data_IF_971817672661
#
_entry.id   IF_971817672661
#
_cell.length_a   1.000
_cell.length_b   1.000
_cell.length_c   1.000
_cell.angle_alpha   90.00
_cell.angle_beta   90.00
_cell.angle_gamma   90.00
#
_symmetry.space_group_name_H-M   'P 1'
#
loop_
_entity.id
_entity.type
_entity.pdbx_description
1 polymer ?
#
# COMPACT_ATOMS: atom_id res chain seq x y z
N UNK A 1 3.63 15.09 -1.79
CA UNK A 1 4.00 13.77 -1.45
C UNK A 1 4.08 13.47 -0.44
N UNK A 2 3.48 12.40 0.58
CA UNK A 2 3.41 12.02 1.83
C UNK A 2 3.56 10.66 2.06
N UNK A 3 3.93 10.21 2.95
CA UNK A 3 4.05 8.63 3.21
C UNK A 3 3.19 8.00 4.35
N UNK A 4 2.34 7.09 4.12
CA UNK A 4 1.10 7.10 5.55
C UNK A 4 1.82 4.86 5.74
N UNK A 5 1.50 5.14 6.75
CA UNK A 5 1.78 4.01 7.36
C UNK A 5 0.58 2.82 7.21
N UNK A 6 0.76 2.08 6.42
CA UNK A 6 -0.42 1.16 6.40
C UNK A 6 -0.40 0.00 7.86
N UNK A 7 -1.21 0.15 8.57
CA UNK A 7 -1.07 -0.50 9.89
C UNK A 7 -1.93 -1.36 9.70
N UNK A 8 -1.51 -2.46 10.20
CA UNK A 8 -2.06 -3.77 10.62
C UNK A 8 -2.05 -4.49 12.57
N UNK A 9 -1.25 -6.04 12.69
CA UNK A 9 -1.12 -6.16 13.66
C UNK A 9 0.29 -5.88 14.21
N UNK A 10 0.75 -5.50 15.30
CA UNK A 10 1.88 -4.84 15.52
C UNK A 10 2.07 -3.66 15.37
N UNK A 11 0.78 -2.70 15.76
CA UNK A 11 0.98 -1.40 15.45
C UNK A 11 1.70 -0.73 16.15
N UNK A 12 2.43 -1.14 17.27
CA UNK A 12 3.52 -0.75 18.16
C UNK A 12 4.81 0.08 17.03
N UNK A 13 4.89 -0.66 16.25
CA UNK A 13 6.42 -0.60 15.10
C UNK A 13 6.16 0.30 14.58
N UNK A 14 4.63 0.50 13.96
CA UNK A 14 4.37 1.71 12.70
C UNK A 14 4.59 3.10 13.87
N UNK A 15 3.68 3.34 15.16
CA UNK A 15 4.08 4.35 15.99
C UNK A 15 4.96 4.71 16.57
N UNK A 16 5.68 3.49 17.05
CA UNK A 16 7.64 4.04 17.55
C UNK A 16 8.13 4.44 16.02
N UNK A 17 8.10 3.71 15.08
CA UNK A 17 8.97 4.75 13.60
C UNK A 17 8.22 5.86 13.26
N UNK A 18 6.73 6.83 13.91
CA UNK A 18 6.48 8.03 13.54
C UNK A 18 6.92 8.67 14.77
N UNK A 19 6.72 8.46 15.94
CA UNK A 19 6.69 9.45 17.17
C UNK A 19 8.24 9.05 17.74
N UNK A 20 8.68 8.02 17.52
CA UNK A 20 10.66 8.40 17.98
C UNK A 20 11.40 8.13 16.82
N UNK A 21 11.15 7.97 15.32
CA UNK A 21 11.94 7.77 14.61
C UNK A 21 11.41 9.31 12.89
N UNK A 22 10.63 9.66 13.81
CA UNK A 22 10.04 10.43 12.27
C UNK A 22 9.74 10.51 10.91
N UNK A 23 8.91 9.24 10.76
CA UNK A 23 9.46 8.17 9.12
C UNK A 23 7.86 8.42 9.11
N UNK A 24 7.40 8.30 8.11
CA UNK A 24 6.28 8.48 7.61
C UNK A 24 5.38 10.10 7.68
N UNK A 25 4.50 9.95 7.63
CA UNK A 25 3.93 11.44 7.37
C UNK A 25 2.15 11.22 7.88
N UNK A 26 1.76 10.15 8.69
CA UNK A 26 0.59 9.43 8.71
C UNK A 26 0.37 8.00 8.90
N UNK A 27 -0.54 7.47 9.04
CA UNK A 27 -1.31 6.45 9.26
C UNK A 27 -2.69 6.10 8.40
N UNK A 28 -2.81 4.84 8.07
CA UNK A 28 -3.79 4.26 7.24
C UNK A 28 -4.34 2.92 8.46
N UNK A 29 -4.93 3.13 9.29
CA UNK A 29 -5.28 1.94 10.25
C UNK A 29 -6.61 1.14 9.20
N UNK A 30 -6.29 -0.56 9.49
CA UNK A 30 -6.82 -1.42 8.57
C UNK A 30 -8.08 -1.83 9.80
N UNK A 31 -9.23 -1.89 9.14
CA UNK A 31 -10.40 -2.75 10.20
C UNK A 31 -10.12 -3.89 10.30
N UNK A 32 -9.66 -4.61 9.20
CA UNK A 32 -9.74 -6.17 9.55
C UNK A 32 -8.60 -6.20 10.72
N UNK A 33 -7.57 -5.42 11.51
CA UNK A 33 -6.63 -5.42 12.49
C UNK A 33 -7.41 -4.88 13.73
N UNK A 34 -8.75 -4.40 13.41
CA UNK A 34 -8.25 -3.21 14.73
C UNK A 34 -10.08 -3.21 14.77
N UNK A 35 -10.56 -4.45 16.26
CA UNK A 35 -12.12 -3.70 16.42
C UNK A 35 -12.71 -2.65 16.71
N UNK A 36 -14.02 -2.64 16.98
CA UNK A 36 -14.86 -1.29 16.82
C UNK A 36 -14.67 -0.82 17.89
N UNK A 37 -14.13 0.41 18.23
CA UNK A 37 -13.90 1.01 19.97
C UNK A 37 -12.48 0.64 20.36
N UNK A 38 -11.40 0.32 19.46
CA UNK A 38 -10.06 0.37 19.61
C UNK A 38 -9.29 1.24 20.06
N UNK A 39 -9.97 2.65 19.47
CA UNK A 39 -10.00 4.06 19.68
C UNK A 39 -10.63 4.62 20.69
N UNK A 40 -11.43 3.97 21.18
CA UNK A 40 -12.08 4.63 22.75
C UNK A 40 -11.43 5.22 23.64
N UNK A 41 -10.14 4.38 23.92
CA UNK A 41 -8.73 4.48 25.11
C UNK A 41 -8.30 6.12 24.95
N UNK A 42 -7.90 6.51 26.01
CA UNK A 42 -7.40 7.52 25.38
C UNK A 42 -5.73 7.38 25.13
N UNK A 43 -4.95 6.26 25.33
CA UNK A 43 -3.77 5.92 24.56
C UNK A 43 -3.93 4.66 24.23
N UNK A 44 -3.55 4.68 22.35
CA UNK A 44 -2.74 3.35 22.53
C UNK A 44 -1.59 3.07 22.26
N UNK A 45 -1.07 2.04 23.27
CA UNK A 45 0.70 1.64 22.72
C UNK A 45 1.35 3.02 23.78
N UNK A 46 0.89 3.52 24.14
CA UNK A 46 1.15 4.44 24.96
C UNK A 46 1.66 6.25 24.22
N UNK A 47 0.96 6.12 22.82
CA UNK A 47 0.62 7.29 22.40
C UNK A 47 -0.87 8.00 23.23
N UNK A 48 -0.97 9.00 22.90
CA UNK A 48 -2.59 9.92 22.74
C UNK A 48 -3.30 9.39 21.80
N UNK A 49 -4.45 8.50 21.94
CA UNK A 49 -4.74 8.49 20.82
C UNK A 49 -5.51 9.80 19.86
N UNK A 50 -6.09 10.92 20.40
CA UNK A 50 -6.80 11.54 19.74
C UNK A 50 -5.21 12.27 18.58
N UNK A 51 -3.89 12.37 19.01
CA UNK A 51 -2.75 12.92 18.29
C UNK A 51 -2.96 12.07 17.05
N UNK A 52 -2.89 10.90 17.45
CA UNK A 52 -2.69 9.13 16.43
C UNK A 52 -3.73 10.06 15.20
N UNK A 53 -5.03 10.13 15.76
CA UNK A 53 -5.98 10.10 15.03
C UNK A 53 -6.12 11.11 14.23
N UNK A 54 -5.52 12.54 14.71
CA UNK A 54 -5.05 14.10 13.72
C UNK A 54 -4.63 13.56 12.57
N UNK A 55 -3.44 12.95 12.67
CA UNK A 55 -2.68 12.21 11.23
C UNK A 55 -3.08 11.22 10.94
N UNK A 56 -4.52 10.43 11.08
CA UNK A 56 -4.87 8.93 10.34
C UNK A 56 -5.91 9.02 9.13
N UNK A 57 -5.95 8.22 8.72
CA UNK A 57 -7.10 7.47 7.60
C UNK A 57 -7.39 6.29 8.54
N UNK A 58 -8.77 5.49 7.71
CA UNK A 58 -9.39 4.78 8.55
C UNK A 58 -9.79 3.64 6.96
N UNK A 59 -9.05 2.78 6.91
CA UNK A 59 -9.77 1.96 5.47
C UNK A 59 -10.36 1.10 6.38
N UNK A 60 -11.80 1.15 6.04
CA UNK A 60 -12.70 0.07 6.21
C UNK A 60 -12.76 -1.27 5.90
N UNK A 61 -12.40 -1.39 4.54
CA UNK A 61 -12.42 -2.50 3.98
C UNK A 61 -13.18 -3.54 3.71
N UNK A 62 -14.58 -2.87 2.66
CA UNK A 62 -15.53 -3.37 2.23
C UNK A 62 -15.53 -4.13 1.11
N UNK A 63 -14.06 -4.71 0.23
CA UNK A 63 -14.18 -5.41 -0.02
C UNK A 63 -13.98 -7.26 0.48
N UNK A 64 -13.64 -6.55 1.35
CA UNK A 64 -13.70 -7.97 2.51
C UNK A 64 -15.17 -8.71 2.58
N UNK A 65 -15.89 -9.10 1.48
CA UNK A 65 -16.96 -9.89 1.30
C UNK A 65 -16.29 -11.75 1.49
N UNK A 66 -18.25 -11.85 2.01
CA UNK A 66 -17.92 -13.39 2.32
C UNK A 66 -18.52 -14.09 0.98
N UNK A 67 -17.53 -14.55 0.67
CA UNK A 67 -18.04 -16.24 -0.80
C UNK A 67 -18.10 -17.30 0.51
N UNK A 68 -19.35 -17.47 0.41
CA UNK A 68 -19.20 -19.50 1.00
C UNK A 68 -18.93 -19.91 2.68
N UNK A 69 -19.08 -18.72 3.44
CA UNK A 69 -19.06 -19.06 4.73
C UNK A 69 -17.78 -18.52 5.64
N UNK A 70 -18.47 -17.28 6.57
CA UNK A 70 -17.53 -16.54 7.22
C UNK A 70 -16.43 -16.40 7.52
N UNK A 71 -15.52 -14.58 7.06
CA UNK A 71 -14.32 -14.63 7.29
C UNK A 71 -14.09 -15.09 8.63
N UNK A 72 -13.31 -16.01 8.52
CA UNK A 72 -12.69 -16.66 9.71
C UNK A 72 -11.90 -16.61 10.72
N UNK A 73 -11.11 -15.21 9.93
CA UNK A 73 -10.00 -14.14 11.10
C UNK A 73 -10.27 -12.95 10.65
N UNK A 74 -10.48 -11.60 11.67
CA UNK A 74 -10.38 -10.70 11.67
C UNK A 74 -11.32 -10.05 12.36
N UNK A 75 -11.48 -8.41 12.01
CA UNK A 75 -12.14 -8.05 13.12
C UNK A 75 -13.61 -7.16 12.73
N UNK A 76 -13.55 -7.28 11.10
CA UNK A 76 -14.55 -6.75 10.01
C UNK A 76 -16.00 -6.75 10.70
N UNK A 77 -16.43 -7.94 11.50
CA UNK A 77 -17.60 -8.41 11.69
C UNK A 77 -18.05 -7.69 13.23
N UNK A 78 -16.93 -6.81 13.75
CA UNK A 78 -17.21 -6.00 14.65
C UNK A 78 -17.75 -5.44 14.66
N UNK A 79 -17.80 -4.57 13.37
CA UNK A 79 -18.52 -2.81 12.77
C UNK A 79 -20.19 -3.69 12.29
N UNK A 80 -20.71 -2.79 12.98
CA UNK A 80 -22.46 -3.11 12.52
C UNK A 80 -23.11 -2.73 11.35
N UNK A 81 -22.39 -1.61 11.10
CA UNK A 81 -22.27 -1.09 9.34
C UNK A 81 -21.48 -1.91 8.19
N UNK A 82 -20.42 -3.01 8.55
CA UNK A 82 -19.30 -3.80 7.92
C UNK A 82 -20.62 -4.75 7.31
N UNK A 83 -20.16 -4.71 5.87
CA UNK A 83 -21.01 -6.36 5.33
C UNK A 83 -20.72 -7.11 5.74
N UNK A 84 -20.07 -7.55 6.48
CA UNK A 84 -19.40 -8.92 7.21
C UNK A 84 -20.49 -9.22 8.43
N UNK A 85 -20.71 -8.31 9.33
CA UNK A 85 -21.83 -8.32 10.25
C UNK A 85 -23.63 -8.40 9.59
N UNK A 86 -23.59 -8.01 8.50
CA UNK A 86 -24.91 -8.28 7.87
C UNK A 86 -25.38 -9.25 6.81
N UNK A 87 -24.10 -10.35 6.85
CA UNK A 87 -24.08 -11.46 6.11
C UNK A 87 -25.24 -12.50 6.18
N UNK A 88 -26.10 -12.15 6.30
CA UNK A 88 -27.31 -13.18 6.54
C UNK A 88 -28.45 -13.27 5.39
N UNK A 89 -28.06 -12.35 4.27
CA UNK A 89 -29.16 -12.40 3.37
C UNK A 89 -28.08 -12.76 2.15
N UNK A 90 -28.62 -13.76 1.09
CA UNK A 90 -27.71 -14.42 -0.15
C UNK A 90 -28.12 -12.94 -0.76
N UNK A 91 -29.20 -12.09 -0.81
CA UNK A 91 -28.97 -10.57 -1.61
C UNK A 91 -29.12 -8.95 -1.12
N UNK A 92 -27.99 -8.74 -0.76
CA UNK A 92 -27.52 -7.49 -0.15
C UNK A 92 -27.89 -6.31 -1.47
N UNK A 93 -29.04 -5.91 -1.43
CA UNK A 93 -29.43 -4.62 -2.15
C UNK A 93 -28.55 -3.64 -2.18
N UNK A 94 -29.03 -2.50 -3.45
CA UNK A 94 -27.63 -1.70 -3.59
C UNK A 94 -28.01 -0.22 -2.57
N UNK A 95 -29.78 -0.15 -2.14
CA UNK A 95 -30.06 0.33 -1.24
C UNK A 95 -29.29 -0.19 -0.09
N UNK A 96 -29.08 -1.51 0.38
CA UNK A 96 -28.43 -1.56 1.99
C UNK A 96 -27.29 -1.02 1.78
N UNK A 97 -26.30 -1.60 0.99
CA UNK A 97 -25.20 -1.61 0.73
C UNK A 97 -24.60 0.18 0.43
N UNK A 98 -25.76 0.82 0.22
CA UNK A 98 -25.23 2.37 0.17
C UNK A 98 -25.55 2.70 1.11
N UNK A 99 -26.43 2.55 2.33
CA UNK A 99 -26.58 2.93 4.09
C UNK A 99 -25.61 2.74 4.93
N UNK A 100 -25.03 1.05 4.33
CA UNK A 100 -23.65 1.03 5.47
C UNK A 100 -22.54 1.62 4.70
N UNK A 101 -22.53 1.94 3.44
CA UNK A 101 -21.32 3.32 2.70
C UNK A 101 -21.63 4.62 4.15
N UNK A 102 -22.41 4.91 3.84
CA UNK A 102 -22.90 6.10 4.58
C UNK A 102 -22.63 5.93 6.16
N UNK A 103 -22.96 4.92 6.85
CA UNK A 103 -22.75 5.09 7.98
C UNK A 103 -21.42 4.82 8.18
N UNK A 104 -20.54 4.23 7.42
CA UNK A 104 -19.11 3.89 7.28
C UNK A 104 -18.10 5.25 7.45
N UNK A 105 -18.65 6.30 6.77
CA UNK A 105 -18.61 7.51 6.53
C UNK A 105 -18.48 8.25 8.11
N UNK A 106 -20.18 8.02 8.32
CA UNK A 106 -20.57 8.84 9.72
C UNK A 106 -19.22 8.26 11.03
N UNK A 107 -19.08 7.11 11.08
CA UNK A 107 -18.18 6.86 11.95
C UNK A 107 -17.11 7.54 12.13
N UNK A 108 -16.61 7.42 10.42
CA UNK A 108 -15.36 8.02 10.57
C UNK A 108 -15.21 9.35 10.84
N UNK A 109 -16.01 9.78 10.57
CA UNK A 109 -16.47 11.44 11.25
C UNK A 109 -16.36 11.86 12.70
N UNK A 110 -17.13 11.06 13.11
CA UNK A 110 -18.16 11.48 14.44
C UNK A 110 -17.43 10.63 15.87
N UNK A 111 -17.68 9.36 15.40
CA UNK A 111 -16.65 8.17 16.17
C UNK A 111 -15.08 8.45 16.38
N UNK A 112 -14.71 8.44 15.41
CA UNK A 112 -13.09 9.04 14.88
C UNK A 112 -12.35 9.91 14.69
N UNK A 113 -13.35 11.01 14.81
CA UNK A 113 -12.75 12.87 14.34
C UNK A 113 -11.97 12.73 13.59
N UNK A 114 -11.63 12.11 12.36
CA UNK A 114 -11.22 11.73 11.07
C UNK A 114 -11.52 12.51 10.23
N UNK A 115 -10.22 13.64 9.91
CA UNK A 115 -10.25 14.79 8.56
C UNK A 115 -10.50 14.26 7.28
N UNK A 116 -9.32 12.98 7.02
CA UNK A 116 -9.38 12.43 6.06
C UNK A 116 -10.29 10.97 6.04
N UNK A 117 -11.24 11.23 4.92
CA UNK A 117 -12.28 10.02 5.17
C UNK A 117 -11.92 9.27 3.99
N UNK A 118 -11.57 7.77 3.89
CA UNK A 118 -11.89 6.95 3.33
C UNK A 118 -13.19 6.34 2.91
N UNK A 119 -13.88 6.65 1.34
CA UNK A 119 -15.34 6.37 1.65
C UNK A 119 -15.13 4.61 1.04
N UNK A 120 -15.56 3.74 1.69
CA UNK A 120 -15.68 2.38 1.73
C UNK A 120 -15.95 2.16 0.38
N UNK A 121 -15.69 1.27 -0.60
CA UNK A 121 -16.35 0.53 -1.62
C UNK A 121 -16.06 -0.94 -1.57
N UNK A 122 -16.90 -1.67 -2.16
CA UNK A 122 -16.46 -3.06 -2.80
C UNK A 122 -15.59 -3.87 -3.48
N UNK A 123 -15.04 -4.57 -4.02
CA UNK A 123 -14.62 -5.38 -4.70
C UNK A 123 -15.71 -5.95 -5.49
N UNK A 124 -15.57 -5.74 -6.84
CA UNK A 124 -16.32 -5.96 -7.95
C UNK A 124 -15.74 -6.35 -9.23
N UNK A 125 -15.72 -7.95 -9.75
CA UNK A 125 -15.06 -8.13 -10.56
C UNK A 125 -15.51 -8.48 -11.76
N UNK A 126 -16.78 -8.38 -11.87
CA UNK A 126 -17.86 -8.87 -12.69
C UNK A 126 -18.63 -8.01 -13.61
N UNK A 127 -19.57 -6.81 -12.66
CA UNK A 127 -19.98 -6.40 -13.09
C UNK A 127 -19.62 -4.19 -12.98
N UNK A 128 -18.57 -4.01 -13.42
CA UNK A 128 -18.14 -2.43 -13.26
C UNK A 128 -19.49 -1.51 -13.23
N UNK A 129 -20.72 -1.73 -14.05
CA UNK A 129 -22.13 -0.84 -13.53
C UNK A 129 -21.50 -1.12 -12.18
N UNK A 130 -22.40 -1.93 -11.51
CA UNK A 130 -22.57 -1.70 -10.28
C UNK A 130 -21.88 -1.07 -9.49
N UNK A 131 -20.67 -0.92 -9.31
CA UNK A 131 -19.28 -0.21 -9.21
C UNK A 131 -19.50 1.37 -9.07
N UNK A 132 -20.08 1.38 -10.43
CA UNK A 132 -20.26 2.79 -11.28
C UNK A 132 -21.17 3.48 -10.69
N UNK A 133 -22.28 2.54 -10.23
CA UNK A 133 -23.46 3.33 -9.82
C UNK A 133 -23.68 3.28 -8.38
N UNK A 134 -22.76 2.59 -7.13
CA UNK A 134 -22.47 3.40 -6.41
C UNK A 134 -21.64 4.55 -6.02
N UNK A 135 -20.63 4.64 -7.26
CA UNK A 135 -19.77 5.91 -7.01
C UNK A 135 -20.59 7.35 -7.46
N UNK A 136 -21.80 7.49 -8.39
CA UNK A 136 -22.44 7.65 -8.63
C UNK A 136 -23.34 8.25 -7.17
N UNK A 137 -23.82 7.20 -6.90
CA UNK A 137 -25.34 7.70 -5.68
C UNK A 137 -24.44 8.31 -4.25
N UNK A 138 -23.34 7.92 -3.91
CA UNK A 138 -22.49 8.05 -2.82
C UNK A 138 -21.87 9.68 -3.46
N UNK A 139 -21.74 9.71 -4.83
CA UNK A 139 -21.45 11.20 -4.91
C UNK A 139 -22.50 12.05 -4.45
N UNK A 140 -23.52 11.79 -5.18
CA UNK A 140 -25.40 12.31 -4.92
C UNK A 140 -25.27 12.61 -3.77
N UNK A 141 -24.85 11.98 -2.74
CA UNK A 141 -25.32 11.99 -1.44
C UNK A 141 -24.22 12.99 -0.63
N UNK A 142 -22.88 13.31 -1.31
CA UNK A 142 -21.81 13.87 -0.79
C UNK A 142 -22.33 15.55 -1.26
N UNK A 143 -22.78 15.70 -2.55
CA UNK A 143 -23.30 16.53 -2.68
C UNK A 143 -24.36 17.75 -1.46
N UNK A 144 -24.86 16.88 -1.05
CA UNK A 144 -26.05 17.23 0.21
C UNK A 144 -25.51 17.50 1.15
N UNK A 145 -24.06 16.61 2.10
CA UNK A 145 -23.74 15.88 3.00
C UNK A 145 -22.48 16.07 3.59
N UNK A 146 -21.61 16.55 2.91
CA UNK A 146 -20.13 16.88 2.79
C UNK A 146 -20.05 17.88 4.28
N UNK A 147 -19.24 17.59 4.68
CA UNK A 147 -18.92 18.46 6.13
C UNK A 147 -17.66 19.16 5.77
N UNK A 148 -17.70 20.00 6.02
CA UNK A 148 -16.57 21.51 6.18
C UNK A 148 -15.27 21.10 6.42
N UNK A 149 -14.27 20.80 6.03
CA UNK A 149 -12.95 20.30 6.70
C UNK A 149 -12.62 19.47 6.19
N UNK A 150 -13.77 18.24 5.94
CA UNK A 150 -13.41 16.54 5.92
C UNK A 150 -12.97 16.93 4.32
N UNK A 151 -11.92 15.62 3.93
CA UNK A 151 -11.31 14.93 2.71
C UNK A 151 -12.17 14.31 2.15
N UNK A 152 -12.79 13.36 1.18
CA UNK A 152 -13.02 12.50 1.01
C UNK A 152 -12.43 11.45 -0.21
N UNK A 153 -12.19 10.27 -0.23
CA UNK A 153 -11.31 9.62 -1.07
C UNK A 153 -12.26 8.17 -1.40
N UNK A 154 -12.26 8.08 -2.39
CA UNK A 154 -12.94 7.31 -2.68
C UNK A 154 -12.41 5.97 -3.37
N UNK A 155 -12.84 5.07 -2.45
CA UNK A 155 -11.70 3.66 -2.62
C UNK A 155 -12.00 3.06 -4.49
N UNK A 156 -11.33 2.83 -4.66
CA UNK A 156 -10.88 1.61 -5.67
C UNK A 156 -10.55 1.00 -6.10
N UNK A 157 -11.35 -0.24 -5.77
CA UNK A 157 -10.33 -1.59 -5.75
C UNK A 157 -10.49 -2.23 -6.89
N UNK A 158 -8.95 -2.64 -7.51
CA UNK A 158 -8.65 -2.74 -8.93
C UNK A 158 -8.33 -4.07 -8.96
N UNK A 159 -9.09 -5.42 -9.49
CA UNK A 159 -8.78 -6.88 -9.42
C UNK A 159 -7.71 -6.70 -10.74
N UNK A 160 -7.09 -8.50 -10.68
CA UNK A 160 -5.60 -8.01 -10.99
C UNK A 160 -6.14 -8.19 -12.72
N UNK A 161 -7.16 -9.33 -13.23
CA UNK A 161 -7.98 -9.29 -14.37
C UNK A 161 -8.02 -8.13 -15.00
N UNK A 162 -8.86 -7.27 -14.24
CA UNK A 162 -9.20 -6.21 -14.78
C UNK A 162 -7.81 -5.10 -14.90
N UNK A 163 -6.50 -4.47 -13.63
CA UNK A 163 -5.92 -3.76 -13.94
C UNK A 163 -5.22 -4.40 -15.35
N UNK A 164 -4.94 -5.48 -16.09
CA UNK A 164 -4.25 -6.11 -17.14
C UNK A 164 -4.77 -5.62 -18.07
N UNK A 165 -6.58 -5.43 -18.28
CA UNK A 165 -7.15 -5.21 -19.34
C UNK A 165 -7.02 -4.03 -20.09
N UNK A 166 -6.52 -2.96 -20.60
CA UNK A 166 -6.79 -2.00 -21.64
C UNK A 166 -8.06 -0.97 -21.40
N UNK A 167 -8.84 -1.96 -21.71
CA UNK A 167 -10.11 -1.50 -22.47
C UNK A 167 -11.05 -1.33 -21.41
N UNK A 168 -11.18 -2.26 -20.33
CA UNK A 168 -12.03 -1.79 -18.58
C UNK A 168 -11.25 -0.82 -17.78
N UNK A 169 -9.81 -0.46 -18.07
CA UNK A 169 -9.02 0.46 -17.27
C UNK A 169 -9.87 1.85 -18.43
N UNK A 170 -9.80 1.74 -19.49
CA UNK A 170 -10.06 3.05 -20.18
C UNK A 170 -12.26 3.49 -19.64
N UNK A 171 -12.38 2.35 -19.82
CA UNK A 171 -14.11 2.34 -19.49
C UNK A 171 -14.15 2.92 -17.97
N UNK A 172 -13.52 2.57 -17.10
CA UNK A 172 -13.60 2.53 -15.57
C UNK A 172 -13.18 4.17 -15.87
N UNK A 173 -12.06 4.64 -16.34
CA UNK A 173 -11.21 6.13 -16.50
C UNK A 173 -12.75 6.82 -16.62
N UNK A 174 -13.24 6.19 -17.86
CA UNK A 174 -13.92 7.46 -18.49
C UNK A 174 -15.22 7.64 -17.59
N UNK A 175 -15.68 6.74 -16.74
CA UNK A 175 -17.03 7.05 -15.66
C UNK A 175 -16.12 7.77 -14.52
N UNK A 176 -15.14 7.91 -14.50
CA UNK A 176 -14.52 8.39 -13.42
C UNK A 176 -13.99 9.60 -13.01
N UNK A 177 -14.34 9.79 -14.71
CA UNK A 177 -13.59 11.58 -14.94
C UNK A 177 -14.96 12.36 -15.80
N UNK A 178 -16.15 11.45 -16.16
CA UNK A 178 -17.35 12.18 -16.80
C UNK A 178 -17.96 12.88 -15.52
N UNK A 179 -17.86 12.53 -14.25
CA UNK A 179 -18.80 12.45 -13.38
C UNK A 179 -18.71 13.68 -12.64
N UNK A 180 -19.49 14.98 -12.38
CA UNK A 180 -19.35 15.74 -11.55
C UNK A 180 -18.86 15.40 -10.08
N UNK A 181 -17.66 14.70 -10.11
CA UNK A 181 -17.55 14.54 -8.35
C UNK A 181 -17.36 15.75 -7.55
N UNK A 182 -17.87 15.50 -6.35
CA UNK A 182 -17.72 16.63 -5.12
C UNK A 182 -16.56 15.83 -3.99
N UNK A 183 -16.11 14.51 -3.91
CA UNK A 183 -15.09 13.93 -3.19
C UNK A 183 -14.12 14.72 -4.14
N UNK A 184 -12.79 14.53 -2.87
CA UNK A 184 -11.48 15.09 -3.40
C UNK A 184 -10.41 14.07 -4.14
N UNK A 185 -10.33 12.99 -3.86
CA UNK A 185 -9.76 11.87 -4.34
C UNK A 185 -10.34 10.27 -4.78
N UNK A 186 -9.23 9.96 -4.82
CA UNK A 186 -9.25 8.38 -5.04
C UNK A 186 -7.92 7.64 -4.09
N UNK A 187 -8.84 6.62 -3.05
CA UNK A 187 -8.07 5.80 -2.53
C UNK A 187 -8.01 4.78 -3.40
N UNK A 188 -6.86 3.98 -4.00
CA UNK A 188 -6.17 3.19 -4.70
C UNK A 188 -5.91 2.18 -4.36
N UNK A 189 -6.40 0.39 -4.36
CA UNK A 189 -6.17 -0.52 -4.17
C UNK A 189 -6.23 -1.28 -5.66
N UNK A 190 -5.08 -2.40 -5.55
CA UNK A 190 -5.00 -3.19 -6.84
C UNK A 190 -3.92 -3.90 -6.56
N UNK A 191 -4.31 -5.11 -7.40
CA UNK A 191 -3.82 -6.59 -7.14
C UNK A 191 -3.26 -6.25 -7.74
N UNK A 192 -1.52 -6.54 -7.57
CA UNK A 192 -0.52 -6.81 -8.87
C UNK A 192 -0.14 -8.19 -9.43
N UNK A 193 -0.85 -9.10 -8.62
CA UNK A 193 -0.42 -10.61 -9.01
C UNK A 193 1.61 -10.90 -9.21
N UNK A 194 2.53 -10.86 -8.42
CA UNK A 194 3.74 -10.93 -8.93
C UNK A 194 3.56 -12.32 -8.84
N UNK A 195 5.00 -12.27 -10.00
CA UNK A 195 5.02 -14.23 -10.47
C UNK A 195 5.53 -15.08 -9.12
N UNK A 196 5.51 -16.57 -9.56
CA UNK A 196 6.34 -17.24 -8.29
C UNK A 196 7.56 -16.77 -7.96
N UNK A 197 7.74 -16.81 -6.92
CA UNK A 197 9.30 -16.45 -5.90
C UNK A 197 9.33 -14.81 -6.39
N UNK A 198 8.55 -14.16 -6.63
CA UNK A 198 8.42 -12.63 -7.06
C UNK A 198 7.50 -11.88 -5.81
N UNK A 199 8.23 -10.64 -5.61
CA UNK A 199 7.18 -10.09 -4.22
C UNK A 199 6.61 -8.61 -5.04
N UNK A 200 6.49 -8.19 -5.94
CA UNK A 200 6.49 -7.13 -6.90
C UNK A 200 6.23 -7.93 -8.55
N UNK A 201 5.23 -7.05 -9.21
CA UNK A 201 4.97 -7.48 -10.25
C UNK A 201 5.89 -6.96 -11.81
N UNK A 202 6.34 -7.81 -12.67
CA UNK A 202 6.68 -7.38 -13.55
C UNK A 202 5.56 -7.09 -15.09
N UNK A 203 4.82 -7.59 -15.09
CA UNK A 203 3.97 -7.38 -16.04
C UNK A 203 3.83 -6.00 -16.40
N UNK A 204 4.30 -5.81 -17.63
CA UNK A 204 3.91 -4.77 -18.41
C UNK A 204 3.28 -3.82 -18.28
N UNK A 205 1.66 -4.64 -18.57
CA UNK A 205 0.03 -4.24 -18.64
C UNK A 205 0.07 -3.45 -17.71
N UNK A 206 0.27 -4.26 -16.11
CA UNK A 206 -0.46 -3.81 -14.87
C UNK A 206 0.54 -2.54 -14.52
N UNK A 207 1.92 -2.35 -14.78
CA UNK A 207 2.30 -1.53 -14.95
C UNK A 207 2.19 0.24 -15.41
N UNK A 208 1.61 -0.30 -16.97
CA UNK A 208 1.55 0.43 -17.82
C UNK A 208 -0.07 1.15 -17.18
N UNK A 209 -1.26 0.35 -17.27
CA UNK A 209 -2.45 1.24 -16.88
C UNK A 209 -3.02 1.16 -15.53
N UNK A 210 -1.34 1.21 -14.06
CA UNK A 210 -1.98 1.74 -12.74
C UNK A 210 -0.83 3.25 -13.15
N UNK A 211 0.03 3.42 -14.02
CA UNK A 211 0.84 4.37 -14.46
C UNK A 211 -0.38 5.79 -15.17
N UNK A 212 -1.18 5.04 -16.10
CA UNK A 212 -2.32 5.30 -16.66
C UNK A 212 -3.62 5.69 -16.07
N UNK A 213 -3.65 5.31 -14.61
CA UNK A 213 -4.71 5.64 -13.60
C UNK A 213 -4.33 6.76 -12.89
N UNK A 214 -3.28 6.71 -12.47
CA UNK A 214 -2.63 7.87 -11.34
C UNK A 214 -2.48 9.40 -12.59
N UNK A 215 -1.84 9.15 -13.35
CA UNK A 215 -1.55 9.86 -14.35
C UNK A 215 -2.75 10.77 -14.87
N UNK A 216 -4.31 9.79 -15.17
CA UNK A 216 -5.50 10.74 -15.72
C UNK A 216 -6.30 11.14 -14.07
N UNK A 217 -6.56 10.59 -13.21
CA UNK A 217 -6.83 11.02 -12.12
C UNK A 217 -6.12 12.63 -11.71
N UNK A 218 -4.77 12.19 -11.85
CA UNK A 218 -4.12 13.66 -11.30
C UNK A 218 -4.24 14.94 -12.37
N UNK A 219 -4.35 14.47 -13.69
CA UNK A 219 -4.65 15.72 -14.75
C UNK A 219 -6.09 15.94 -14.52
N UNK A 220 -6.80 15.13 -14.15
CA UNK A 220 -8.43 15.51 -13.46
C UNK A 220 -8.17 16.40 -11.84
N UNK A 221 -7.24 17.04 -11.44
CA UNK A 221 -6.61 17.35 -10.43
C UNK A 221 -7.09 16.83 -8.98
N UNK A 222 -7.68 15.34 -8.80
CA UNK A 222 -7.77 14.62 -7.98
C UNK A 222 -6.54 14.20 -7.20
N UNK A 223 -6.92 14.74 -5.92
CA UNK A 223 -5.67 13.90 -4.93
C UNK A 223 -5.70 12.36 -4.93
N UNK A 224 -4.52 11.76 -5.07
CA UNK A 224 -4.44 10.33 -5.24
C UNK A 224 -3.60 9.31 -4.04
N UNK A 225 -4.40 8.74 -3.52
CA UNK A 225 -3.79 7.77 -2.64
C UNK A 225 -3.50 6.30 -3.04
N UNK A 226 -2.00 6.07 -3.00
CA UNK A 226 -1.59 4.60 -3.63
C UNK A 226 -1.54 3.94 -2.58
N UNK A 227 -2.35 2.75 -1.99
CA UNK A 227 -2.67 2.16 -1.24
C UNK A 227 -2.13 0.60 -1.10
N UNK A 228 -1.60 -0.04 -0.37
CA UNK A 228 -0.86 -1.39 -0.06
C UNK A 228 0.23 -1.49 -1.19
N UNK A 229 0.77 -0.20 -1.67
CA UNK A 229 1.84 -0.07 -2.35
C UNK A 229 3.05 -0.75 -1.83
N UNK A 230 3.54 -1.73 -2.61
CA UNK A 230 5.32 -2.25 -2.21
C UNK A 230 6.40 -0.91 -2.81
N UNK A 231 7.66 -1.61 -3.27
CA UNK A 231 8.49 -0.37 -3.71
C UNK A 231 8.64 -0.31 -4.89
N UNK A 232 7.41 -1.00 -5.62
CA UNK A 232 6.81 -0.55 -7.02
C UNK A 232 6.55 0.49 -7.50
N UNK A 233 6.05 0.95 -5.96
CA UNK A 233 5.26 2.58 -5.93
C UNK A 233 6.91 3.56 -6.60
N UNK A 234 8.02 3.28 -6.19
CA UNK A 234 8.82 4.18 -6.96
C UNK A 234 8.71 4.68 -8.54
N UNK A 235 8.64 3.54 -9.06
CA UNK A 235 8.19 3.24 -10.81
C UNK A 235 7.05 4.28 -10.66
N UNK A 236 5.86 4.00 -10.05
CA UNK A 236 4.60 5.22 -10.23
C UNK A 236 4.51 6.50 -10.15
N UNK A 237 5.87 6.67 -8.71
CA UNK A 237 6.16 8.14 -8.64
C UNK A 237 6.58 8.45 -9.11
N UNK A 238 7.62 7.97 -9.95
CA UNK A 238 8.46 8.84 -11.00
C UNK A 238 8.02 9.47 -12.16
N UNK A 239 6.50 8.86 -12.30
CA UNK A 239 6.20 9.26 -13.78
C UNK A 239 4.86 10.03 -13.41
N UNK A 240 4.44 10.09 -12.16
CA UNK A 240 3.50 11.53 -11.62
C UNK A 240 3.38 11.58 -10.63
N UNK A 241 2.44 12.80 -10.13
CA UNK A 241 2.53 13.26 -8.35
C UNK A 241 1.55 12.35 -7.88
N UNK A 242 1.56 11.60 -6.93
CA UNK A 242 1.14 11.00 -6.44
C UNK A 242 1.11 11.67 -4.98
N UNK A 243 -0.48 11.98 -4.47
CA UNK A 243 -0.43 13.13 -3.22
C UNK A 243 0.17 12.00 -1.87
N UNK A 244 -0.77 10.53 -2.07
CA UNK A 244 -0.24 9.79 -0.54
C UNK A 244 0.32 8.57 -1.20
N UNK A 245 0.99 8.00 -0.43
CA UNK A 245 1.68 6.25 -1.26
C UNK A 245 1.42 5.60 1.06
N UNK A 246 0.74 4.65 0.83
CA UNK A 246 1.29 3.57 1.91
C UNK A 246 2.35 2.74 2.22
N UNK A 247 2.84 2.85 3.06
CA UNK A 247 4.07 1.42 3.01
C UNK A 247 3.92 0.64 4.18
N UNK A 248 4.21 -0.54 4.37
CA UNK A 248 3.22 -1.48 5.74
C UNK A 248 4.70 -2.42 5.97
N UNK A 249 4.91 -2.88 7.05
CA UNK A 249 5.75 -3.12 8.05
C UNK A 249 5.76 -5.35 7.40
N UNK A 250 4.73 -5.51 6.94
CA UNK A 250 4.33 -6.93 6.76
C UNK A 250 3.86 -6.65 5.15
N UNK A 251 4.71 -8.24 4.93
CA UNK A 251 4.12 -8.33 3.07
C UNK A 251 2.65 -8.22 2.24
N UNK A 252 1.43 -8.49 3.27
CA UNK A 252 0.27 -8.29 3.18
C UNK A 252 -0.63 -7.18 3.41
N UNK A 253 0.56 -6.23 3.88
CA UNK A 253 0.26 -4.77 4.11
C UNK A 253 0.69 -4.10 2.84
N UNK A 254 1.84 -4.63 1.94
CA UNK A 254 2.35 -4.36 0.24
C UNK A 254 2.18 -4.76 -0.98
N UNK A 255 1.27 -5.72 -0.56
CA UNK A 255 0.58 -6.71 -1.70
C UNK A 255 -0.71 -6.44 -1.53
N UNK A 256 -1.93 -6.01 -1.92
CA UNK A 256 -2.82 -6.13 -1.88
C UNK A 256 -3.40 -7.76 -2.62
N UNK A 257 -4.45 -8.27 -1.93
CA UNK A 257 -5.15 -9.52 -2.55
C UNK A 257 -6.09 -9.74 -1.79
N UNK A 258 -7.14 -9.78 -2.78
CA UNK A 258 -8.56 -10.52 -1.99
C UNK A 258 -8.32 -11.84 -1.19
N UNK A 259 -7.81 -12.52 -1.63
CA UNK A 259 -7.37 -14.02 -1.10
C UNK A 259 -7.32 -13.61 0.50
N UNK A 260 -6.44 -12.79 1.61
CA UNK A 260 -7.04 -12.38 2.36
C UNK A 260 -7.70 -12.53 3.18
N UNK A 261 -9.08 -11.88 3.07
CA UNK A 261 -10.30 -11.88 3.32
C UNK A 261 -11.21 -13.05 3.19
N UNK A 262 -10.50 -14.03 1.77
CA UNK A 262 -11.42 -15.50 2.07
C UNK A 262 -10.99 -17.01 1.93
N UNK A 263 -9.81 -16.85 2.51
CA UNK A 263 -8.89 -18.02 2.16
C UNK A 263 -8.13 -17.90 3.28
N UNK A 264 -7.38 -19.10 4.37
CA UNK A 264 -6.80 -19.46 5.02
C UNK A 264 -5.67 -19.30 4.82
N UNK A 265 -4.99 -18.93 4.13
CA UNK A 265 -3.18 -18.53 3.78
C UNK A 265 -2.35 -19.02 4.67
N UNK A 266 -1.98 -20.39 4.82
CA UNK A 266 -0.68 -20.68 5.90
C UNK A 266 0.55 -20.05 5.37
N UNK A 267 1.32 -18.73 5.88
CA UNK A 267 2.93 -18.74 5.74
C UNK A 267 3.56 -19.83 6.92
N UNK A 268 4.64 -20.63 5.81
CA UNK A 268 5.43 -20.70 5.85
C UNK A 268 6.40 -19.99 6.76
N UNK A 269 7.48 -20.55 8.07
CA UNK A 269 8.49 -20.05 8.58
C UNK A 269 9.27 -19.03 7.87
N UNK A 270 8.98 -17.95 7.77
CA UNK A 270 10.75 -16.84 6.69
C UNK A 270 10.98 -16.81 7.91
N UNK A 271 12.51 -16.62 7.50
CA UNK A 271 13.63 -16.40 8.47
C UNK A 271 13.31 -14.95 8.74
N UNK A 272 12.36 -14.43 7.57
CA UNK A 272 12.57 -12.54 7.25
C UNK A 272 14.02 -12.14 5.88
N UNK A 273 13.46 -10.62 6.02
CA UNK A 273 14.08 -10.20 4.84
C UNK A 273 14.64 -8.79 5.01
N UNK A 274 15.90 -8.41 4.63
CA UNK A 274 16.51 -6.93 4.58
C UNK A 274 16.30 -5.89 3.19
N UNK A 275 15.55 -5.20 3.42
CA UNK A 275 15.22 -4.28 2.51
C UNK A 275 16.59 -3.60 2.27
N UNK A 276 17.37 -3.68 0.95
CA UNK A 276 18.46 -2.80 0.08
C UNK A 276 18.11 -1.71 -0.79
N UNK A 277 18.29 -0.56 -0.13
CA UNK A 277 18.68 0.56 -1.53
C UNK A 277 19.15 0.27 -2.14
N UNK A 278 20.46 -0.10 -2.22
CA UNK A 278 21.57 -0.23 -3.06
C UNK A 278 21.26 -1.41 -4.10
N UNK A 279 20.18 -2.13 -3.51
CA UNK A 279 20.01 -3.20 -4.32
C UNK A 279 18.35 -2.81 -5.40
N UNK A 280 17.78 -2.05 -4.52
CA UNK A 280 15.96 -1.75 -4.81
C UNK A 280 14.99 -3.09 -5.19
N UNK A 281 15.89 -3.81 -3.72
CA UNK A 281 14.94 -4.76 -3.45
C UNK A 281 15.41 -5.50 -2.09
N UNK A 282 14.19 -6.63 -1.81
CA UNK A 282 14.71 -7.71 -0.80
C UNK A 282 15.81 -8.76 -0.61
N UNK A 283 16.80 -8.47 0.09
CA UNK A 283 17.44 -9.73 0.39
C UNK A 283 17.19 -10.37 1.97
N UNK A 284 16.76 -11.88 0.88
CA UNK A 284 16.46 -12.85 2.27
C UNK A 284 17.51 -12.95 3.10
N UNK A 285 16.84 -13.32 4.52
CA UNK A 285 17.88 -13.44 5.54
C UNK A 285 18.88 -14.37 5.41
N UNK A 286 19.27 -15.50 4.73
CA UNK A 286 19.98 -16.58 4.78
C UNK A 286 21.18 -16.11 3.95
N UNK A 287 21.08 -15.17 2.86
CA UNK A 287 22.40 -14.69 2.04
C UNK A 287 22.85 -13.76 2.98
N UNK A 288 22.55 -13.09 4.35
CA UNK A 288 23.49 -11.91 5.14
C UNK A 288 24.81 -12.32 5.49
N UNK A 289 24.73 -13.92 5.81
CA UNK A 289 26.26 -14.73 6.42
C UNK A 289 26.81 -14.99 5.13
N UNK A 290 26.40 -15.26 4.10
CA UNK A 290 27.36 -15.38 2.85
C UNK A 290 27.50 -14.13 2.47
N UNK A 291 26.90 -12.84 2.12
CA UNK A 291 27.43 -11.84 1.97
C UNK A 291 28.64 -11.01 2.46
N UNK A 292 28.13 -11.00 4.60
CA UNK A 292 28.70 -10.80 5.33
C UNK A 292 30.50 -11.86 4.97
N UNK A 293 30.67 -12.96 5.05
CA UNK A 293 31.85 -14.28 4.59
C UNK A 293 32.53 -13.80 3.58
N UNK A 294 31.98 -12.93 2.30
CA UNK A 294 32.23 -12.56 1.17
C UNK A 294 33.06 -11.51 1.20
N UNK A 295 32.85 -10.64 1.89
CA UNK A 295 32.81 -8.77 2.62
C UNK A 295 32.20 -7.94 1.45
N UNK A 296 30.72 -8.46 1.15
CA UNK A 296 29.97 -7.75 0.14
C UNK A 296 29.06 -7.05 1.08
N UNK A 297 28.96 -6.89 2.52
CA UNK A 297 28.05 -5.87 3.09
C UNK A 297 27.77 -4.54 2.43
N UNK A 298 29.13 -3.79 2.38
CA UNK A 298 29.02 -2.46 1.75
C UNK A 298 28.56 -2.24 0.66
N UNK A 299 28.51 -2.99 -0.33
CA UNK A 299 27.53 -3.26 -1.25
C UNK A 299 25.95 -3.20 -0.84
N UNK A 300 25.62 -3.47 -0.29
CA UNK A 300 24.19 -3.87 0.06
C UNK A 300 23.06 -3.03 0.96
N UNK A 301 24.73 -2.38 2.09
CA UNK A 301 23.97 -0.91 3.26
C UNK A 301 23.11 -0.10 2.79
N UNK A 302 21.92 -0.27 3.83
CA UNK A 302 21.85 1.65 3.48
C UNK A 302 21.99 2.57 4.05
N UNK A 303 22.23 3.25 3.42
CA UNK A 303 22.78 4.48 3.87
C UNK A 303 22.33 5.21 4.86
N UNK A 304 22.93 6.26 6.12
CA UNK A 304 22.14 6.63 7.08
C UNK A 304 20.90 6.05 7.47
N UNK A 305 20.80 4.84 7.51
CA UNK A 305 19.79 4.11 8.42
C UNK A 305 20.72 2.85 9.65
N UNK A 306 19.70 3.57 10.38
CA UNK A 306 20.83 2.98 12.33
C UNK A 306 20.06 1.43 12.13
N UNK A 307 18.81 1.27 11.98
CA UNK A 307 18.43 -0.05 11.85
C UNK A 307 18.99 -1.16 10.55
N UNK A 308 19.52 -0.49 9.70
CA UNK A 308 20.36 -0.96 8.73
C UNK A 308 21.68 -1.57 9.63
N UNK A 309 22.03 -0.74 10.13
CA UNK A 309 23.41 -0.34 10.69
C UNK A 309 23.35 -1.48 11.57
N UNK A 310 22.32 -1.75 12.64
CA UNK A 310 22.36 -3.10 13.81
C UNK A 310 22.14 -4.18 13.12
N UNK A 311 21.28 -4.43 11.75
CA UNK A 311 21.21 -5.54 11.48
C UNK A 311 22.16 -6.19 11.04
N UNK A 312 23.41 -5.43 10.31
CA UNK A 312 24.42 -5.84 9.50
C UNK A 312 25.58 -6.54 10.34
N UNK A 313 25.48 -6.07 11.75
CA UNK A 313 26.53 -6.06 12.59
C UNK A 313 26.59 -8.02 12.79
N UNK A 314 27.28 -8.49 13.22
CA UNK A 314 27.89 -9.87 13.05
C UNK A 314 27.03 -10.35 14.38
N UNK A 315 26.62 -11.55 14.03
CA UNK A 315 25.65 -12.25 15.41
C UNK A 315 24.47 -11.70 15.74
N UNK A 316 23.65 -10.91 14.42
CA UNK A 316 22.60 -10.46 14.89
C UNK A 316 21.56 -11.41 14.62
N UNK A 317 20.82 -11.45 15.56
CA UNK A 317 19.77 -12.84 15.94
C UNK A 317 18.75 -12.46 14.92
N UNK A 318 18.61 -12.67 14.32
CA UNK A 318 17.73 -12.61 13.33
C UNK A 318 16.04 -13.27 13.12
N UNK A 319 15.29 -12.29 13.30
CA UNK A 319 13.52 -12.94 13.42
C UNK A 319 12.57 -11.72 12.45
N UNK A 320 11.87 -12.26 11.95
CA UNK A 320 11.34 -11.76 11.73
C UNK A 320 9.71 -11.10 12.75
N UNK A 321 10.12 -11.22 13.71
CA UNK A 321 9.66 -10.37 15.19
C UNK A 321 10.22 -9.12 15.73
N UNK A 322 11.40 -9.05 15.42
CA UNK A 322 12.74 -8.12 15.26
C UNK A 322 12.36 -6.25 14.91
N UNK A 323 11.80 -5.55 15.63
CA UNK A 323 10.86 -4.34 15.16
C UNK A 323 11.92 -3.62 14.55
N UNK A 324 13.94 -4.06 14.04
CA UNK A 324 14.39 -3.24 13.51
C UNK A 324 14.21 -3.72 11.81
N UNK A 325 14.15 -4.92 11.89
CA UNK A 325 13.96 -5.76 10.54
C UNK A 325 12.75 -5.01 9.39
N UNK A 326 11.34 -4.38 10.38
CA UNK A 326 10.75 -3.78 9.59
C UNK A 326 11.15 -2.20 9.32
N UNK A 327 11.55 -1.48 10.56
CA UNK A 327 11.84 -0.38 10.74
C UNK A 327 12.57 -0.02 9.77
N UNK A 328 13.84 -0.88 9.39
CA UNK A 328 15.20 -0.87 8.11
C UNK A 328 13.93 -0.53 6.81
N UNK A 329 13.15 -1.29 6.30
CA UNK A 329 12.32 -1.04 5.58
C UNK A 329 11.70 0.42 5.29
N UNK A 330 10.85 0.46 6.29
CA UNK A 330 10.13 1.87 6.57
C UNK A 330 11.03 3.06 6.55
N UNK A 331 11.77 3.36 6.69
CA UNK A 331 13.15 4.34 6.96
C UNK A 331 13.46 4.14 5.67
N UNK A 332 13.85 3.55 5.24
CA UNK A 332 14.49 3.66 3.44
C UNK A 332 13.47 3.82 2.79
N UNK A 333 12.72 3.10 2.43
CA UNK A 333 11.61 3.23 1.96
C UNK A 333 10.81 4.83 1.84
N UNK A 334 10.78 5.41 2.82
CA UNK A 334 10.46 6.55 2.72
C UNK A 334 11.51 7.59 2.35
N UNK A 335 12.59 7.42 2.70
CA UNK A 335 13.82 8.48 2.19
C UNK A 335 13.53 8.15 0.37
N UNK A 336 13.68 7.02 0.16
CA UNK A 336 13.89 7.14 -1.29
C UNK A 336 12.53 7.66 -2.34
N UNK A 337 11.50 7.34 -1.85
CA UNK A 337 10.17 8.01 -2.03
C UNK A 337 9.94 9.86 -1.96
N UNK A 338 10.46 10.00 -0.63
CA UNK A 338 10.85 11.61 -0.42
C UNK A 338 11.61 12.04 -1.31
N UNK A 339 13.12 11.53 -1.47
CA UNK A 339 14.15 11.65 -2.33
C UNK A 339 13.84 12.22 -3.97
N UNK A 340 12.51 11.19 -4.52
CA UNK A 340 12.48 11.42 -5.87
C UNK A 340 11.21 12.43 -6.02
N UNK A 341 10.13 12.56 -4.63
CA UNK A 341 9.31 13.81 -4.64
C UNK A 341 9.88 14.93 -4.48
N UNK A 342 11.09 15.10 -3.98
CA UNK A 342 11.64 16.50 -4.29
C UNK A 342 12.12 16.94 -5.39
N UNK A 343 11.96 16.14 -6.20
CA UNK A 343 12.40 16.48 -8.06
C UNK A 343 10.92 16.69 -8.35
N UNK A 344 10.51 18.09 -8.64
CA UNK A 344 9.67 18.36 -9.19
C UNK A 344 9.41 18.13 -10.73
N UNK A 345 10.40 18.22 -11.59
CA UNK A 345 10.08 17.98 -12.76
C UNK A 345 10.51 16.15 -13.09
N UNK A 346 8.97 15.54 -13.70
CA UNK A 346 8.77 14.73 -13.56
C UNK A 346 9.75 13.69 -14.65
N UNK A 347 10.62 14.19 -15.51
CA UNK A 347 11.61 13.89 -16.57
C UNK A 347 12.66 13.71 -15.87
N UNK A 348 12.99 14.58 -14.88
CA UNK A 348 14.48 14.72 -14.23
C UNK A 348 14.01 13.50 -12.95
N UNK A 349 13.10 13.29 -12.19
CA UNK A 349 12.68 12.05 -11.43
C UNK A 349 12.56 10.58 -12.38
N UNK A 350 12.36 11.06 -13.38
CA UNK A 350 12.23 9.47 -14.36
C UNK A 350 13.61 9.11 -14.38
N UNK A 351 14.60 10.16 -14.92
CA UNK A 351 15.46 9.90 -15.15
C UNK A 351 16.89 9.32 -13.58
N UNK A 352 16.36 10.36 -12.56
CA UNK A 352 16.77 9.96 -11.57
C UNK A 352 16.57 8.48 -11.08
N UNK A 353 15.29 7.44 -11.02
CA UNK A 353 15.06 6.71 -10.74
C UNK A 353 15.94 5.69 -11.92
N UNK A 354 15.82 5.95 -12.74
CA UNK A 354 16.70 4.94 -14.43
C UNK A 354 17.90 5.42 -13.63
N UNK A 355 18.86 5.84 -12.90
CA UNK A 355 20.20 6.37 -12.31
C UNK A 355 20.28 5.19 -11.53
N UNK A 356 19.46 5.15 -10.41
CA UNK A 356 18.93 4.18 -9.27
C UNK A 356 18.80 2.61 -9.49
N UNK A 357 18.28 2.24 -10.86
CA UNK A 357 18.07 1.02 -11.30
C UNK A 357 19.61 0.93 -12.12
N UNK A 358 20.26 1.48 -12.80
CA UNK A 358 21.40 1.35 -13.35
C UNK A 358 22.52 0.93 -12.10
N UNK A 359 22.59 1.96 -11.21
CA UNK A 359 23.48 1.59 -9.65
C UNK A 359 22.81 -0.03 -9.50
N UNK A 360 21.73 0.14 -9.48
CA UNK A 360 21.56 -1.23 -8.82
C UNK A 360 21.90 -2.43 -9.13
N UNK A 361 21.67 -2.31 -10.56
CA UNK A 361 22.12 -3.94 -11.75
C UNK A 361 24.16 -3.60 -11.46
N UNK A 362 24.52 -2.52 -11.46
CA UNK A 362 26.20 -2.73 -11.12
C UNK A 362 26.44 -3.25 -9.77
N UNK A 363 25.37 -2.96 -8.30
CA UNK A 363 25.68 -3.86 -7.00
C UNK A 363 25.44 -4.88 -7.60
N UNK A 364 24.73 -5.57 -8.26
CA UNK A 364 24.32 -7.14 -8.24
C UNK A 364 25.44 -7.63 -9.01
N UNK A 365 26.17 -7.38 -10.19
CA UNK A 365 27.37 -7.30 -11.01
C UNK A 365 28.30 -7.44 -10.01
N UNK A 366 28.79 -6.38 -8.76
CA UNK A 366 29.56 -6.59 -7.84
C UNK A 366 29.51 -7.81 -7.01
N UNK A 367 28.17 -7.94 -6.52
CA UNK A 367 27.95 -9.57 -5.63
C UNK A 367 28.12 -10.36 -6.30
N UNK A 368 28.31 -10.73 -7.99
CA UNK A 368 28.31 -11.65 -8.26
C UNK A 368 29.78 -11.90 -8.74
N UNK A 369 30.41 -11.14 -9.12
CA UNK A 369 32.34 -10.93 -8.58
C UNK A 369 32.68 -11.52 -7.49
N UNK A 370 32.33 -11.19 -6.61
CA UNK A 370 32.34 -11.52 -5.08
C UNK A 370 31.93 -13.30 -5.17
N UNK A 371 31.23 -13.93 -6.00
CA UNK A 371 30.91 -14.93 -5.96
C UNK A 371 29.72 -15.14 -5.23
N UNK A 372 28.71 -14.17 -5.11
CA UNK A 372 27.39 -14.01 -4.17
C UNK A 372 26.50 -13.83 -5.12
N UNK A 373 25.92 -15.13 -5.44
CA UNK A 373 24.27 -14.98 -6.44
C UNK A 373 23.26 -14.84 -5.84
N UNK A 374 22.54 -13.91 -5.86
CA UNK A 374 20.94 -13.97 -4.84
C UNK A 374 20.28 -15.21 -5.73
N UNK A 375 19.17 -15.41 -5.52
CA UNK A 375 18.04 -16.30 -5.75
C UNK A 375 16.51 -15.94 -6.18
N UNK A 376 15.73 -16.52 -6.48
CA UNK A 376 14.18 -16.30 -6.07
C UNK A 376 13.80 -14.70 -5.55
N UNK A 377 13.10 -14.35 -4.90
CA UNK A 377 12.87 -12.91 -4.62
C UNK A 377 13.94 -12.00 -4.43
N UNK A 378 15.26 -12.60 -4.09
CA UNK A 378 16.16 -11.99 -3.80
C UNK A 378 17.38 -10.93 -4.81
N UNK A 379 16.70 -11.72 -6.48
CA UNK A 379 17.67 -11.56 -7.68
C UNK A 379 16.91 -10.21 -8.03
N UNK A 380 17.41 -9.68 -8.99
CA UNK A 380 17.45 -8.34 -9.58
C UNK A 380 16.05 -8.46 -10.75
N UNK A 381 15.19 -9.33 -10.61
CA UNK A 381 14.30 -9.62 -12.11
C UNK A 381 13.36 -8.63 -12.31
N UNK A 382 13.21 -7.55 -11.60
CA UNK A 382 12.37 -6.60 -12.05
C UNK A 382 13.27 -5.12 -12.69
N UNK A 383 14.42 -4.75 -12.23
CA UNK A 383 15.35 -3.75 -12.71
C UNK A 383 15.05 -3.56 -13.98
N UNK A 384 15.30 -4.58 -14.70
CA UNK A 384 15.02 -4.82 -16.34
C UNK A 384 14.24 -4.35 -17.36
N UNK A 385 13.03 -4.99 -16.41
CA UNK A 385 11.30 -4.79 -16.58
C UNK A 385 11.32 -2.77 -16.29
N UNK A 386 11.46 -2.50 -15.35
CA UNK A 386 11.30 -1.04 -14.45
C UNK A 386 11.92 -0.12 -15.61
N UNK A 387 12.77 -0.22 -16.08
CA UNK A 387 14.08 0.45 -16.97
C UNK A 387 13.55 0.26 -18.07
N UNK A 388 13.19 -0.61 -19.02
CA UNK A 388 12.63 -0.68 -20.05
C UNK A 388 11.00 -0.09 -20.41
N UNK A 389 10.54 -0.59 -19.12
CA UNK A 389 9.16 0.65 -18.97
C UNK A 389 9.30 2.43 -19.17
N UNK A 390 10.26 2.58 -18.08
CA UNK A 390 9.93 4.11 -17.67
C UNK A 390 11.53 4.90 -19.03
N UNK A 391 11.87 4.18 -20.22
CA UNK A 391 12.32 4.14 -21.14
C UNK A 391 11.44 4.84 -22.09
N UNK A 392 10.20 3.34 -22.11
CA UNK A 392 9.04 3.61 -23.28
C UNK A 392 7.74 4.78 -22.60
N UNK A 393 7.65 5.54 -21.51
CA UNK A 393 6.80 6.18 -20.73
C UNK A 393 7.21 7.43 -21.16
#
# INVERSE_FOLDING_TARGET
>A
MKVLHLTGHFQKWNLDSYFQNSIGDGFVFCAYSFEEGFFAKDKVNGYVTDEILAHSFFDLQYYGKKEGGNIQKGKLGTYPFHPTANAESEEQTNVLIESLIKQGITYQIDNLGLKNVIIPNYYENERPNDFIAIIKSINKWLTANKVDGIKYFMTLPIANHTIIDEAKIDELLFHLTDLPIVFDGYYIVCEAKPDARQKISTDFKYLRNLATIFKTLKKQKFETIYAYANWDALVFLSLTDIDYITIGTYENLRNFTIKRFTTQEDGGPSKGWYFSEALLNFVKAQFLDLIRNQKGIDIIKNERNVFSDAILVEGYPWSNQKPEVHKNYLLTITRLLKELASEKDLEKRKKLLIAKIDQAVKNYEQLERLHITLTDESKNYHLGMWKSFLLTQ
#
